data_IF_794942365345
#
_entry.id   IF_794942365345
#
_cell.length_a   1.000
_cell.length_b   1.000
_cell.length_c   1.000
_cell.angle_alpha   90.00
_cell.angle_beta   90.00
_cell.angle_gamma   90.00
#
_symmetry.space_group_name_H-M   'P 1'
#
loop_
_entity.id
_entity.type
_entity.pdbx_description
1 polymer ?
#
# COMPACT_ATOMS: atom_id res chain seq x y z
N UNK A 1 34.86 -52.51 43.27
CA UNK A 1 33.83 -52.53 42.38
C UNK A 1 34.06 -53.12 40.99
N UNK A 2 33.35 -53.88 41.49
CA UNK A 2 33.31 -55.16 40.49
C UNK A 2 32.09 -55.17 39.07
N UNK A 3 33.06 -55.46 37.65
CA UNK A 3 32.35 -55.15 36.68
C UNK A 3 31.96 -56.33 35.89
N UNK A 4 31.36 -56.00 34.61
CA UNK A 4 30.35 -56.91 34.11
C UNK A 4 28.84 -56.60 33.58
N UNK A 5 28.53 -55.97 32.36
CA UNK A 5 27.84 -56.73 31.83
C UNK A 5 28.12 -56.32 29.98
N UNK A 6 28.76 -57.67 29.55
CA UNK A 6 28.36 -57.96 28.61
C UNK A 6 27.63 -58.10 27.28
N UNK A 7 28.29 -57.87 25.99
CA UNK A 7 27.93 -58.21 24.67
C UNK A 7 26.58 -58.39 24.37
N UNK A 8 26.33 -58.02 23.28
CA UNK A 8 25.00 -57.98 22.78
C UNK A 8 25.38 -57.78 21.09
N UNK A 9 25.96 -58.46 20.37
CA UNK A 9 26.31 -58.00 19.27
C UNK A 9 25.00 -59.00 18.06
N UNK A 10 23.86 -57.79 17.66
CA UNK A 10 22.71 -58.67 16.38
C UNK A 10 23.07 -57.90 15.47
N UNK A 11 23.85 -58.32 14.19
CA UNK A 11 23.60 -57.86 12.83
C UNK A 11 22.30 -58.35 12.66
N UNK A 12 21.49 -57.81 12.81
CA UNK A 12 19.96 -57.66 12.05
C UNK A 12 20.39 -57.55 10.57
N UNK A 13 20.36 -58.08 9.53
CA UNK A 13 20.37 -57.94 7.91
C UNK A 13 18.76 -57.41 7.77
N UNK A 14 18.68 -56.36 8.06
CA UNK A 14 17.28 -55.78 7.17
C UNK A 14 17.62 -55.43 5.89
N UNK A 15 17.02 -56.91 5.43
CA UNK A 15 16.66 -56.73 3.39
C UNK A 15 16.38 -55.48 3.07
N UNK A 16 17.15 -54.89 1.89
CA UNK A 16 16.91 -53.94 1.06
C UNK A 16 15.34 -53.57 1.13
N UNK A 17 14.88 -52.87 1.77
CA UNK A 17 13.50 -51.83 1.45
C UNK A 17 14.18 -51.40 -0.13
N UNK A 18 13.95 -51.82 -1.20
CA UNK A 18 14.04 -50.95 -2.28
C UNK A 18 12.73 -50.45 -1.84
N UNK A 19 12.54 -49.23 -1.88
CA UNK A 19 12.17 -48.09 -1.72
C UNK A 19 12.03 -48.04 -3.04
N UNK A 20 11.22 -48.77 -4.19
CA UNK A 20 10.70 -48.22 -5.12
C UNK A 20 9.87 -46.99 -4.94
N UNK A 21 10.52 -45.71 -5.26
CA UNK A 21 9.99 -44.08 -5.74
C UNK A 21 8.96 -44.36 -6.60
N UNK A 22 7.52 -44.83 -6.37
CA UNK A 22 6.43 -44.84 -7.30
C UNK A 22 6.89 -43.49 -7.72
N UNK A 23 6.99 -43.91 -8.93
CA UNK A 23 7.33 -42.90 -9.95
C UNK A 23 5.72 -42.65 -10.47
N UNK A 24 5.38 -41.72 -9.62
CA UNK A 24 3.76 -41.02 -9.85
C UNK A 24 4.05 -40.23 -11.71
N UNK A 25 3.24 -40.77 -12.99
CA UNK A 25 3.32 -40.21 -13.63
C UNK A 25 2.37 -39.32 -13.52
N UNK A 26 3.35 -37.84 -13.60
CA UNK A 26 2.55 -36.00 -13.29
C UNK A 26 3.68 -35.79 -12.55
N UNK A 27 5.24 -35.17 -12.91
CA UNK A 27 5.80 -34.24 -12.73
C UNK A 27 5.10 -33.63 -14.14
N UNK A 28 3.92 -33.18 -13.99
CA UNK A 28 3.38 -32.05 -14.87
C UNK A 28 3.61 -30.36 -13.89
N UNK A 29 5.34 -30.27 -13.95
CA UNK A 29 5.32 -28.43 -13.61
C UNK A 29 4.69 -28.19 -13.60
N UNK A 30 4.11 -27.59 -12.86
CA UNK A 30 3.50 -26.33 -12.78
C UNK A 30 3.80 -25.31 -13.88
N UNK A 31 2.55 -24.69 -14.97
CA UNK A 31 3.54 -24.23 -15.85
C UNK A 31 2.96 -23.04 -15.51
N UNK A 32 4.00 -21.61 -15.78
CA UNK A 32 3.23 -20.45 -15.49
C UNK A 32 2.35 -19.17 -15.73
N UNK A 33 2.09 -20.53 -17.15
CA UNK A 33 0.65 -20.00 -17.68
C UNK A 33 -0.52 -20.29 -17.34
N UNK A 34 -0.60 -21.77 -16.44
CA UNK A 34 -1.57 -22.20 -15.31
C UNK A 34 -1.99 -21.01 -14.13
N UNK A 35 -0.88 -20.99 -13.72
CA UNK A 35 -1.08 -19.54 -12.46
C UNK A 35 -1.37 -18.53 -12.86
N UNK A 36 -0.42 -17.98 -13.73
CA UNK A 36 -1.27 -16.75 -14.27
C UNK A 36 -2.99 -16.44 -14.71
N UNK A 37 -3.08 -17.43 -15.88
CA UNK A 37 -4.51 -17.28 -16.23
C UNK A 37 -5.64 -17.59 -14.98
N UNK A 38 -4.88 -18.16 -13.67
CA UNK A 38 -6.10 -18.50 -12.65
C UNK A 38 -5.89 -16.68 -11.83
N UNK A 39 -4.75 -16.11 -11.72
CA UNK A 39 -4.40 -14.91 -11.32
C UNK A 39 -5.16 -13.79 -12.17
N UNK A 40 -5.09 -13.93 -13.16
CA UNK A 40 -5.57 -13.08 -14.27
C UNK A 40 -7.42 -12.99 -14.57
N UNK A 41 -7.95 -14.37 -14.13
CA UNK A 41 -9.43 -14.46 -14.02
C UNK A 41 -9.81 -13.78 -13.11
N UNK A 42 -8.61 -13.48 -11.46
CA UNK A 42 -8.93 -13.06 -10.79
C UNK A 42 -9.02 -11.04 -10.66
N UNK A 43 -8.02 -11.13 -10.99
CA UNK A 43 -7.22 -9.37 -11.04
C UNK A 43 -7.90 -8.43 -12.34
N UNK A 44 -7.89 -9.19 -13.46
CA UNK A 44 -8.20 -8.65 -14.36
C UNK A 44 -6.82 -8.05 -15.16
N UNK A 45 -5.71 -8.83 -14.65
CA UNK A 45 -4.52 -8.80 -15.04
C UNK A 45 -4.29 -8.91 -17.07
N UNK A 46 -2.98 -8.60 -17.38
CA UNK A 46 -2.26 -8.52 -18.86
C UNK A 46 -2.04 -10.16 -18.52
N UNK A 47 -2.08 -11.05 -18.74
CA UNK A 47 -1.51 -12.66 -18.60
C UNK A 47 -0.16 -12.59 -19.33
N UNK A 48 0.31 -12.14 -19.99
CA UNK A 48 1.77 -12.04 -20.63
C UNK A 48 2.57 -11.60 -19.83
N UNK A 49 2.10 -10.39 -19.36
CA UNK A 49 2.84 -9.60 -18.12
C UNK A 49 3.08 -10.27 -17.14
N UNK A 50 1.99 -11.09 -16.69
CA UNK A 50 2.12 -12.18 -15.70
C UNK A 50 2.93 -13.74 -15.65
N UNK A 51 3.22 -13.72 -16.96
CA UNK A 51 4.04 -14.89 -17.52
C UNK A 51 5.60 -14.51 -16.86
N UNK A 52 5.67 -13.30 -17.80
CA UNK A 52 7.08 -12.58 -17.80
C UNK A 52 7.21 -12.82 -16.54
N UNK A 53 6.58 -11.87 -15.39
CA UNK A 53 7.12 -11.48 -13.88
C UNK A 53 7.66 -12.75 -13.63
N UNK A 54 6.46 -14.05 -13.54
CA UNK A 54 6.85 -15.47 -12.95
C UNK A 54 7.89 -16.23 -13.42
N UNK A 55 8.45 -15.75 -14.80
CA UNK A 55 9.82 -16.57 -15.59
C UNK A 55 10.10 -16.26 -14.72
N UNK A 56 11.14 -14.33 -14.59
CA UNK A 56 11.72 -13.68 -14.15
C UNK A 56 12.13 -14.08 -13.18
N UNK A 57 11.35 -14.77 -11.90
CA UNK A 57 11.16 -15.13 -10.78
C UNK A 57 11.61 -16.42 -10.81
N UNK A 58 11.55 -17.31 -11.45
CA UNK A 58 12.53 -18.79 -11.85
C UNK A 58 13.56 -18.48 -11.89
N UNK A 59 14.33 -17.63 -13.22
CA UNK A 59 15.47 -17.26 -13.30
C UNK A 59 15.67 -17.05 -12.05
N UNK A 60 15.69 -16.30 -11.47
CA UNK A 60 16.43 -15.17 -10.57
C UNK A 60 16.40 -16.59 -9.04
N UNK A 61 15.50 -17.43 -8.77
CA UNK A 61 15.38 -18.13 -7.78
C UNK A 61 16.27 -19.29 -8.46
N UNK A 62 16.61 -19.66 -9.64
CA UNK A 62 18.02 -21.15 -9.97
C UNK A 62 18.41 -19.92 -9.66
N UNK A 63 19.03 -18.62 -9.96
CA UNK A 63 20.66 -18.16 -10.29
C UNK A 63 21.24 -18.45 -8.54
N UNK A 64 19.81 -18.26 -7.53
CA UNK A 64 20.42 -18.11 -6.42
C UNK A 64 20.06 -19.76 -5.52
N UNK A 65 19.74 -20.14 -6.23
CA UNK A 65 19.71 -22.07 -5.77
C UNK A 65 18.48 -22.27 -4.65
N UNK A 66 17.63 -21.11 -5.21
CA UNK A 66 16.01 -21.39 -4.42
C UNK A 66 14.86 -22.11 -5.02
N UNK A 67 15.27 -22.57 -6.36
CA UNK A 67 14.02 -23.15 -7.57
C UNK A 67 13.05 -24.35 -6.23
N UNK A 68 13.42 -24.90 -4.92
CA UNK A 68 12.77 -25.67 -3.86
C UNK A 68 11.73 -24.67 -3.97
N UNK A 69 12.21 -23.58 -3.11
CA UNK A 69 11.79 -22.39 -2.57
C UNK A 69 10.36 -22.01 -3.52
N UNK A 70 10.91 -21.73 -4.66
CA UNK A 70 9.79 -21.19 -5.97
C UNK A 70 8.87 -22.14 -6.10
N UNK A 71 9.33 -23.28 -6.50
CA UNK A 71 8.22 -24.67 -6.50
C UNK A 71 7.41 -24.84 -5.39
N UNK A 72 7.22 -24.14 -4.02
CA UNK A 72 6.67 -24.28 -3.18
C UNK A 72 5.96 -23.18 -3.29
N UNK A 73 5.92 -22.02 -3.10
CA UNK A 73 5.11 -20.98 -3.45
C UNK A 73 4.23 -20.96 -4.55
N UNK A 74 4.61 -21.43 -6.11
CA UNK A 74 3.91 -21.68 -7.16
C UNK A 74 2.71 -22.67 -6.91
N UNK A 75 3.59 -24.05 -5.79
CA UNK A 75 2.57 -24.99 -5.94
C UNK A 75 1.47 -24.39 -4.72
N UNK A 76 1.87 -23.58 -3.86
CA UNK A 76 0.87 -22.93 -2.87
C UNK A 76 -0.44 -21.90 -3.71
N UNK A 77 -0.12 -21.34 -4.35
CA UNK A 77 -0.95 -20.51 -5.26
C UNK A 77 -1.63 -21.04 -5.66
N UNK A 78 -1.39 -22.33 -6.00
CA UNK A 78 -2.31 -23.13 -7.48
C UNK A 78 -3.53 -23.75 -6.59
N UNK A 79 -2.90 -24.28 -5.06
CA UNK A 79 -3.75 -25.02 -4.36
C UNK A 79 -4.24 -24.00 -3.36
N UNK A 80 -4.46 -23.35 -2.89
CA UNK A 80 -4.88 -22.35 -1.74
C UNK A 80 -5.17 -20.72 -2.02
N UNK A 81 -4.99 -20.56 -3.44
CA UNK A 81 -5.56 -19.30 -4.01
C UNK A 81 -6.39 -19.04 -3.90
N UNK A 82 -7.59 -18.07 -3.49
CA UNK A 82 -8.72 -17.48 -3.44
C UNK A 82 -9.01 -16.57 -3.94
N UNK A 83 -10.26 -16.10 -4.37
CA UNK A 83 -10.94 -15.02 -5.19
C UNK A 83 -12.10 -14.47 -4.79
N UNK A 84 -11.90 -13.19 -4.15
CA UNK A 84 -12.97 -12.21 -3.23
C UNK A 84 -12.87 -10.87 -3.71
N UNK A 85 -14.11 -10.84 -4.37
CA UNK A 85 -14.34 -9.64 -5.07
C UNK A 85 -13.30 -8.79 -5.75
N UNK A 86 -13.03 -9.94 -7.27
CA UNK A 86 -11.86 -9.30 -8.20
C UNK A 86 -10.33 -9.23 -7.37
N UNK A 87 -9.88 -9.73 -6.34
CA UNK A 87 -8.71 -9.86 -5.87
C UNK A 87 -8.64 -11.46 -5.31
N UNK A 88 -7.19 -10.87 -5.67
CA UNK A 88 -6.44 -12.78 -5.56
C UNK A 88 -5.84 -12.81 -4.09
N UNK A 89 -6.16 -13.50 -2.94
CA UNK A 89 -5.90 -13.48 -1.51
C UNK A 89 -4.76 -14.57 -1.49
N UNK A 90 -3.57 -14.14 -1.29
CA UNK A 90 -2.54 -14.94 -1.29
C UNK A 90 -1.85 -14.94 0.20
N UNK A 91 -2.55 -14.63 1.14
CA UNK A 91 -2.74 -14.94 2.50
C UNK A 91 -2.01 -16.20 2.99
N UNK A 92 -3.19 -17.06 2.96
CA UNK A 92 -2.76 -18.71 2.85
C UNK A 92 -1.52 -19.48 2.06
N UNK A 93 -0.56 -18.60 1.61
CA UNK A 93 0.60 -18.82 0.84
C UNK A 93 1.95 -17.88 1.42
N UNK A 94 1.51 -17.22 2.21
CA UNK A 94 2.28 -15.87 2.80
C UNK A 94 3.84 -16.60 3.40
N UNK A 95 3.68 -18.03 4.12
CA UNK A 95 4.91 -18.36 4.60
C UNK A 95 5.85 -19.02 3.46
N UNK A 96 4.90 -19.83 2.24
CA UNK A 96 6.00 -19.91 0.96
C UNK A 96 6.96 -19.05 0.49
N UNK A 97 5.75 -17.86 0.22
CA UNK A 97 6.47 -16.47 -0.10
C UNK A 97 7.64 -15.98 0.36
N UNK A 98 7.42 -16.08 1.75
CA UNK A 98 8.57 -15.08 2.67
C UNK A 98 9.71 -16.28 2.12
N UNK A 99 9.57 -17.41 2.36
CA UNK A 99 10.53 -18.01 2.42
C UNK A 99 11.42 -17.77 0.94
N UNK A 100 10.88 -17.81 -0.30
CA UNK A 100 11.19 -17.32 -1.54
C UNK A 100 11.36 -16.20 -1.24
N UNK A 101 11.04 -15.19 -1.05
CA UNK A 101 11.51 -13.74 -0.77
C UNK A 101 12.74 -13.61 -0.07
N UNK A 102 12.68 -14.09 1.37
CA UNK A 102 14.15 -14.21 1.56
C UNK A 102 15.50 -15.10 1.39
N UNK A 103 15.12 -16.19 0.23
CA UNK A 103 15.87 -16.78 -0.53
C UNK A 103 16.36 -16.27 -1.80
N UNK A 104 15.42 -15.21 -2.27
CA UNK A 104 15.87 -14.41 -3.79
C UNK A 104 16.37 -12.49 -3.13
N UNK A 105 16.70 -12.59 -1.80
CA UNK A 105 16.97 -11.23 -1.55
C UNK A 105 16.21 -10.25 -1.83
N UNK A 106 14.53 -10.55 -1.99
CA UNK A 106 13.46 -9.82 -2.58
C UNK A 106 13.66 -8.92 -3.80
N UNK A 107 14.73 -9.60 -4.68
CA UNK A 107 15.31 -8.24 -6.07
C UNK A 107 13.94 -8.85 -7.21
N UNK A 108 13.19 -9.65 -6.57
CA UNK A 108 12.05 -9.96 -8.35
C UNK A 108 10.74 -10.83 -7.56
N UNK A 109 10.44 -10.56 -6.29
CA UNK A 109 8.98 -11.42 -6.14
C UNK A 109 8.31 -11.17 -7.20
N UNK A 110 7.43 -12.18 -7.66
CA UNK A 110 6.23 -11.73 -8.37
C UNK A 110 5.07 -11.74 -7.53
N UNK A 111 3.97 -10.84 -7.86
CA UNK A 111 3.09 -10.62 -7.09
C UNK A 111 2.83 -10.13 -5.91
N UNK A 112 4.08 -8.77 -6.16
CA UNK A 112 4.00 -7.94 -5.29
C UNK A 112 2.64 -7.32 -4.39
N UNK A 113 2.72 -7.11 -3.15
CA UNK A 113 1.53 -6.30 -2.94
C UNK A 113 1.76 -4.84 -3.02
N UNK A 114 0.55 -4.27 -3.36
CA UNK A 114 0.39 -3.20 -3.76
C UNK A 114 1.51 -1.95 -2.77
N UNK A 115 1.27 -2.22 -1.25
CA UNK A 115 1.68 -1.75 -0.63
C UNK A 115 3.64 -2.02 -0.86
N UNK A 116 3.92 -3.21 -1.15
CA UNK A 116 5.12 -3.54 -1.53
C UNK A 116 5.96 -2.69 -2.74
N UNK A 117 5.32 -2.33 -3.62
CA UNK A 117 5.47 -1.30 -4.76
C UNK A 117 5.65 0.67 -4.32
N UNK A 118 4.54 1.14 -3.76
CA UNK A 118 4.56 2.00 -3.47
C UNK A 118 6.23 2.13 -2.32
N UNK A 119 6.21 1.30 -0.97
CA UNK A 119 7.61 1.24 -0.30
C UNK A 119 8.65 1.13 -1.51
N UNK A 120 8.57 0.56 -2.84
CA UNK A 120 10.03 0.72 -3.71
C UNK A 120 10.02 2.20 -4.16
N UNK A 121 8.40 2.97 -4.73
CA UNK A 121 8.89 4.15 -5.40
C UNK A 121 9.37 4.88 -4.22
N UNK A 122 8.71 5.09 -3.14
CA UNK A 122 9.50 5.51 -1.68
C UNK A 122 11.00 5.19 -1.76
N UNK A 123 11.69 4.25 -1.78
CA UNK A 123 13.06 3.93 -1.58
C UNK A 123 13.82 4.60 -3.13
N UNK A 124 13.11 4.67 -3.98
CA UNK A 124 13.76 5.08 -5.45
C UNK A 124 13.62 6.83 -5.27
N UNK A 125 12.85 7.24 -5.12
CA UNK A 125 12.58 9.02 -4.51
C UNK A 125 13.68 9.29 -3.38
N UNK A 126 14.17 8.35 -2.82
CA UNK A 126 15.21 8.69 -1.86
C UNK A 126 14.88 9.24 0.04
N UNK A 127 13.47 9.31 -0.11
CA UNK A 127 12.73 10.29 1.40
C UNK A 127 12.66 8.27 1.80
N UNK A 128 13.14 7.77 2.63
CA UNK A 128 13.26 6.50 3.05
C UNK A 128 12.26 6.35 4.67
N UNK A 129 12.35 7.31 5.35
CA UNK A 129 11.83 7.28 6.33
C UNK A 129 10.08 7.31 6.50
N UNK A 130 9.59 8.65 6.12
CA UNK A 130 8.53 9.12 6.15
C UNK A 130 8.06 8.62 4.99
N UNK A 131 8.51 8.27 3.56
CA UNK A 131 7.51 7.53 3.26
C UNK A 131 7.24 6.23 3.15
N UNK A 132 7.93 5.37 3.59
CA UNK A 132 7.75 4.21 4.15
C UNK A 132 6.70 4.05 5.58
N UNK A 133 7.11 5.34 6.43
CA UNK A 133 6.30 4.81 7.41
C UNK A 133 4.64 5.44 7.01
N UNK A 134 4.93 6.34 6.12
CA UNK A 134 2.89 6.57 5.32
C UNK A 134 2.64 5.16 4.30
N UNK A 135 3.42 4.42 3.88
CA UNK A 135 2.46 3.12 3.29
C UNK A 135 2.89 2.71 4.35
N UNK A 136 3.25 1.97 5.82
CA UNK A 136 2.93 1.15 6.49
C UNK A 136 1.80 1.88 6.96
N UNK A 137 1.61 3.02 7.59
CA UNK A 137 0.37 3.31 7.84
C UNK A 137 -0.98 2.94 7.17
N UNK A 138 -0.71 3.28 5.91
CA UNK A 138 -1.63 3.10 4.92
C UNK A 138 -2.02 1.57 4.72
N UNK A 139 -1.07 0.60 4.77
CA UNK A 139 -1.67 -1.01 4.77
C UNK A 139 -2.02 -1.29 5.91
N UNK A 140 -1.71 -0.56 6.83
CA UNK A 140 -2.14 -0.59 8.66
C UNK A 140 -3.49 -0.64 8.63
N UNK A 141 -3.58 0.69 8.37
CA UNK A 141 -5.23 1.35 8.63
C UNK A 141 -6.27 0.69 7.13
N UNK A 142 -5.70 0.71 5.79
CA UNK A 142 -6.65 0.81 4.48
C UNK A 142 -6.09 -0.78 4.29
N UNK A 143 -5.30 -1.47 4.93
CA UNK A 143 -4.83 -2.56 3.94
C UNK A 143 -4.35 -2.41 2.39
N UNK A 144 -4.52 -3.45 1.45
CA UNK A 144 -3.57 -3.53 0.12
C UNK A 144 -4.87 -2.99 -0.61
N UNK A 145 -6.07 -2.51 -0.45
CA UNK A 145 -6.70 -1.87 -1.44
C UNK A 145 -6.57 -0.31 -1.37
N UNK A 146 -6.34 0.35 0.01
CA UNK A 146 -5.52 1.32 0.33
C UNK A 146 -4.29 1.96 -0.29
N UNK A 147 -3.36 0.92 -0.64
CA UNK A 147 -1.91 1.16 -1.36
C UNK A 147 -2.08 0.82 -2.76
N UNK A 148 -3.76 0.30 -3.32
CA UNK A 148 -3.74 0.53 -4.49
C UNK A 148 -4.36 1.28 -5.75
N UNK A 149 -5.22 1.87 -4.72
CA UNK A 149 -5.98 3.44 -5.04
C UNK A 149 -4.65 4.42 -4.78
N UNK A 150 -3.90 4.69 -3.92
CA UNK A 150 -2.74 5.20 -3.92
C UNK A 150 -2.06 4.92 -5.34
N UNK A 151 -1.66 3.76 -6.03
CA UNK A 151 -0.86 3.47 -7.48
C UNK A 151 -1.85 3.86 -8.36
N UNK A 152 -3.09 3.58 -8.34
CA UNK A 152 -4.28 3.98 -9.27
C UNK A 152 -3.96 5.83 -9.63
N UNK A 153 -3.63 7.06 -8.48
CA UNK A 153 -3.87 8.15 -8.45
C UNK A 153 -2.37 8.63 -8.53
N UNK A 154 -1.48 7.64 -9.46
CA UNK A 154 -0.33 7.86 -9.82
C UNK A 154 0.95 7.41 -9.28
N UNK A 155 0.61 6.76 -7.98
CA UNK A 155 1.88 6.59 -7.28
C UNK A 155 2.45 7.67 -6.32
N UNK A 156 3.81 7.68 -5.84
CA UNK A 156 4.76 8.24 -4.87
C UNK A 156 5.25 9.25 -6.51
N UNK A 157 5.21 10.37 -6.74
CA UNK A 157 5.73 11.42 -7.38
C UNK A 157 7.02 11.87 -6.86
N UNK A 158 8.75 10.95 -7.79
CA UNK A 158 9.35 11.30 -7.06
C UNK A 158 10.09 12.59 -8.01
N UNK A 159 9.29 13.51 -8.65
CA UNK A 159 10.12 14.49 -9.77
C UNK A 159 10.44 15.82 -9.21
N UNK A 160 9.78 16.08 -7.43
CA UNK A 160 10.68 17.37 -7.31
C UNK A 160 12.17 17.76 -6.82
N UNK A 161 12.97 16.91 -8.04
CA UNK A 161 14.50 17.98 -7.85
C UNK A 161 14.35 19.34 -8.41
N UNK A 162 14.56 20.09 -7.17
CA UNK A 162 15.02 21.66 -7.45
C UNK A 162 15.88 21.77 -8.65
N UNK A 163 15.42 22.28 -9.42
CA UNK A 163 16.10 23.34 -10.50
C UNK A 163 15.57 24.71 -10.47
N UNK A 164 15.78 25.66 -9.21
CA UNK A 164 15.18 26.93 -9.41
C UNK A 164 15.42 27.76 -10.94
N UNK A 165 14.08 27.90 -11.34
CA UNK A 165 14.25 29.13 -12.40
C UNK A 165 12.33 29.63 -12.83
N UNK A 166 12.20 30.66 -12.24
CA UNK A 166 10.87 31.32 -12.31
C UNK A 166 10.46 31.32 -13.93
N UNK A 167 9.27 30.67 -14.39
CA UNK A 167 8.48 30.95 -15.07
C UNK A 167 7.19 30.16 -15.15
N UNK A 168 6.04 30.92 -14.95
CA UNK A 168 4.65 30.88 -15.44
C UNK A 168 4.76 30.27 -16.48
N UNK A 169 4.11 29.16 -17.53
CA UNK A 169 3.67 28.63 -18.52
C UNK A 169 2.92 27.58 -18.10
N UNK A 170 1.93 27.37 -18.88
CA UNK A 170 0.71 26.46 -18.47
C UNK A 170 1.33 25.28 -19.26
N UNK A 171 0.71 24.25 -18.94
CA UNK A 171 0.78 22.92 -20.00
C UNK A 171 -0.20 22.28 -18.89
N UNK A 172 -1.27 21.64 -19.73
CA UNK A 172 -2.83 21.76 -18.84
C UNK A 172 -2.23 19.55 -18.95
N UNK A 173 -2.79 19.25 -18.10
CA UNK A 173 -3.17 17.20 -17.78
C UNK A 173 -4.28 17.17 -17.82
N UNK A 174 -5.17 17.39 -19.28
CA UNK A 174 -6.49 16.93 -19.64
C UNK A 174 -6.87 15.32 -19.53
N UNK A 175 -7.43 14.99 -17.84
CA UNK A 175 -8.99 14.54 -17.47
C UNK A 175 -9.04 14.23 -16.34
N UNK A 176 -9.43 15.12 -15.64
CA UNK A 176 -10.73 15.02 -14.53
C UNK A 176 -11.98 15.67 -14.59
N UNK A 177 -12.03 16.28 -15.75
CA UNK A 177 -13.19 17.20 -15.88
C UNK A 177 -14.36 16.49 -16.45
N UNK A 178 -15.47 16.51 -16.55
CA UNK A 178 -16.45 15.83 -16.75
C UNK A 178 -17.57 16.74 -17.60
N UNK A 179 -17.08 18.03 -16.85
CA UNK A 179 -18.38 19.23 -16.99
C UNK A 179 -19.22 18.99 -16.58
N UNK A 180 -19.73 17.95 -15.35
CA UNK A 180 -21.12 18.15 -14.68
C UNK A 180 -20.74 18.96 -13.16
N UNK A 181 -21.52 19.53 -13.20
CA UNK A 181 -21.67 20.29 -12.07
C UNK A 181 -22.17 19.36 -11.00
N UNK A 182 -21.51 18.81 -9.96
CA UNK A 182 -21.78 17.82 -9.13
C UNK A 182 -22.35 19.08 -7.74
N UNK A 183 -23.42 18.46 -6.90
CA UNK A 183 -24.29 19.49 -5.65
C UNK A 183 -23.25 19.20 -4.51
N UNK A 184 -23.16 20.60 -3.80
CA UNK A 184 -22.09 20.68 -2.94
C UNK A 184 -22.44 20.29 -1.39
N UNK A 185 -23.59 19.37 -1.57
CA UNK A 185 -23.88 18.44 -0.48
C UNK A 185 -23.34 17.18 -0.62
N UNK A 186 -22.12 16.70 -1.49
CA UNK A 186 -21.89 14.92 -1.82
C UNK A 186 -20.73 15.23 -1.25
N UNK A 187 -20.76 13.95 -0.47
CA UNK A 187 -19.38 13.59 0.04
C UNK A 187 -18.33 13.32 -0.45
N UNK A 188 -18.02 13.43 -2.21
CA UNK A 188 -16.71 13.40 -3.05
C UNK A 188 -16.35 15.13 -2.73
N UNK A 189 -17.16 15.85 -2.28
CA UNK A 189 -16.50 17.63 -2.24
C UNK A 189 -15.69 17.74 -0.91
N UNK A 190 -15.55 16.64 0.33
CA UNK A 190 -15.65 16.84 1.54
C UNK A 190 -13.96 16.65 1.61
N UNK A 191 -12.96 16.34 0.94
CA UNK A 191 -11.75 15.92 0.98
C UNK A 191 -11.29 16.43 -0.18
N UNK A 192 -9.88 17.63 0.25
CA UNK A 192 -9.28 18.02 -0.09
C UNK A 192 -7.60 17.97 0.61
N UNK A 193 -7.06 17.24 0.00
CA UNK A 193 -5.82 16.83 0.70
C UNK A 193 -4.63 17.60 1.06
N UNK A 194 -4.72 18.78 -0.17
CA UNK A 194 -3.45 19.25 -0.35
C UNK A 194 -4.00 20.95 -0.21
N UNK A 195 -3.70 21.70 0.91
CA UNK A 195 -4.14 23.28 1.19
C UNK A 195 -3.08 23.94 1.75
N UNK A 196 -2.75 24.82 0.56
CA UNK A 196 -1.37 25.38 0.98
C UNK A 196 -1.99 26.99 1.68
N UNK A 197 -1.82 27.35 2.86
CA UNK A 197 -1.51 28.59 3.46
C UNK A 197 -1.09 29.80 2.56
N UNK A 198 -1.10 30.09 2.01
CA UNK A 198 -0.71 30.96 0.66
C UNK A 198 -0.75 32.72 1.32
N UNK A 199 -0.03 33.22 1.41
CA UNK A 199 0.03 35.00 1.76
C UNK A 199 -0.98 36.03 2.23
N UNK A 200 -2.21 35.84 2.46
CA UNK A 200 -2.89 36.10 3.05
C UNK A 200 -3.31 35.53 4.30
N UNK A 201 -2.93 34.41 4.64
CA UNK A 201 -3.71 33.74 5.25
C UNK A 201 -2.87 33.30 6.80
N UNK A 202 -1.58 34.07 6.77
CA UNK A 202 -0.76 34.34 8.24
C UNK A 202 -0.99 34.93 9.04
N UNK A 203 -2.06 36.30 8.94
CA UNK A 203 -2.05 37.16 9.46
C UNK A 203 -3.32 36.25 10.40
N UNK A 204 -4.40 35.63 9.92
CA UNK A 204 -5.31 35.00 10.14
C UNK A 204 -4.96 33.94 11.53
N UNK A 205 -3.81 33.35 11.28
CA UNK A 205 -3.19 31.79 11.38
C UNK A 205 -2.15 32.71 12.57
N UNK A 206 -1.51 33.68 12.78
CA UNK A 206 -1.37 34.43 13.78
C UNK A 206 -1.92 35.03 14.61
N UNK A 207 -2.92 35.52 13.82
CA UNK A 207 -4.01 35.87 15.19
C UNK A 207 -5.01 35.13 16.19
N UNK A 208 -4.99 33.70 15.64
CA UNK A 208 -5.60 32.84 15.83
C UNK A 208 -4.45 32.33 16.93
N UNK A 209 -3.38 31.95 16.54
CA UNK A 209 -2.37 31.44 17.51
C UNK A 209 -2.08 32.44 18.66
N UNK A 210 -2.08 33.56 18.25
CA UNK A 210 -1.90 34.80 19.64
C UNK A 210 -3.28 34.13 20.65
N UNK A 211 -4.42 34.34 20.45
CA UNK A 211 -5.43 33.72 21.26
C UNK A 211 -5.12 33.30 22.67
N UNK A 212 -5.17 33.21 23.31
CA UNK A 212 -4.87 32.61 25.14
C UNK A 212 -5.56 31.04 25.01
N UNK A 213 -6.75 30.84 24.52
CA UNK A 213 -7.49 30.21 24.63
C UNK A 213 -7.07 28.89 23.20
N UNK A 214 -6.25 29.60 22.37
CA UNK A 214 -5.90 28.84 20.91
C UNK A 214 -6.01 27.22 21.07
N UNK A 215 -4.59 27.37 21.90
CA UNK A 215 -4.28 25.72 22.37
C UNK A 215 -4.96 24.93 22.90
N UNK A 216 -5.90 24.94 24.19
CA UNK A 216 -7.08 24.57 24.64
C UNK A 216 -8.27 24.01 23.49
N UNK A 217 -8.45 25.42 22.91
CA UNK A 217 -9.62 24.60 21.74
C UNK A 217 -8.79 23.54 20.70
N UNK A 218 -7.37 23.42 20.16
CA UNK A 218 -7.14 22.44 19.65
C UNK A 218 -6.80 20.89 20.38
N UNK A 219 -6.41 21.46 21.36
CA UNK A 219 -6.77 20.34 22.48
C UNK A 219 -7.64 19.31 22.85
N UNK A 220 -8.49 20.33 22.90
CA UNK A 220 -10.26 19.82 22.40
C UNK A 220 -10.36 19.04 21.33
N UNK A 221 -9.98 19.54 20.11
CA UNK A 221 -10.61 19.45 18.65
C UNK A 221 -9.52 18.28 18.26
N UNK A 222 -8.67 18.05 18.83
CA UNK A 222 -7.75 16.87 18.69
C UNK A 222 -8.55 15.71 18.48
N UNK A 223 -8.93 14.76 19.97
CA UNK A 223 -9.29 13.86 19.89
C UNK A 223 -10.59 13.55 19.46
N UNK A 224 -11.23 14.85 19.07
CA UNK A 224 -12.63 14.34 18.66
C UNK A 224 -13.10 13.85 17.15
N UNK A 225 -13.88 12.49 16.87
CA UNK A 225 -14.16 11.74 15.86
C UNK A 225 -15.75 12.08 15.28
N UNK A 226 -16.45 12.78 16.50
CA UNK A 226 -17.99 13.01 16.15
C UNK A 226 -18.34 14.37 15.91
N UNK A 227 -19.25 14.93 15.20
CA UNK A 227 -19.77 16.29 15.04
C UNK A 227 -20.07 16.75 17.05
N UNK A 228 -20.63 15.64 17.57
CA UNK A 228 -21.02 15.98 18.83
C UNK A 228 -19.68 16.92 19.60
N UNK A 229 -18.93 16.35 19.15
CA UNK A 229 -17.40 16.74 20.19
C UNK A 229 -17.01 17.99 19.75
N UNK A 230 -17.12 17.97 18.55
CA UNK A 230 -16.70 19.15 17.40
C UNK A 230 -17.48 20.31 18.03
N UNK A 231 -18.58 19.74 18.16
CA UNK A 231 -19.87 20.97 18.33
C UNK A 231 -19.58 21.34 20.32
N UNK A 232 -19.57 20.70 21.00
CA UNK A 232 -18.96 20.87 22.07
C UNK A 232 -17.96 21.61 22.14
N UNK A 233 -17.29 21.45 21.56
CA UNK A 233 -15.54 22.34 22.05
C UNK A 233 -15.78 23.42 21.49
N UNK A 234 -16.42 23.71 20.35
CA UNK A 234 -17.03 25.29 19.57
C UNK A 234 -17.30 26.03 20.58
N UNK A 235 -18.59 25.52 21.27
CA UNK A 235 -19.56 25.72 21.98
C UNK A 235 -18.44 26.36 23.15
N UNK A 236 -17.68 25.52 24.13
CA UNK A 236 -16.61 25.76 25.12
C UNK A 236 -15.99 26.69 24.62
N UNK A 237 -15.44 27.31 23.43
CA UNK A 237 -14.43 28.61 23.04
C UNK A 237 -15.32 29.03 21.95
N UNK A 238 -15.61 29.81 21.73
CA UNK A 238 -16.83 30.30 20.90
C UNK A 238 -15.83 31.30 20.03
N UNK A 239 -15.05 32.10 21.18
CA UNK A 239 -14.18 33.05 19.97
C UNK A 239 -13.09 32.54 19.13
N UNK A 240 -12.18 31.43 19.67
CA UNK A 240 -11.14 30.70 19.44
C UNK A 240 -11.88 29.87 17.89
N UNK A 241 -13.30 29.61 18.10
CA UNK A 241 -13.69 28.54 17.38
C UNK A 241 -13.70 29.62 15.95
N UNK A 242 -14.73 30.56 16.04
CA UNK A 242 -14.81 31.65 14.93
C UNK A 242 -13.40 32.33 14.68
N UNK A 243 -12.32 32.68 15.26
CA UNK A 243 -11.06 32.43 14.45
C UNK A 243 -10.68 31.34 13.69
N UNK A 244 -10.64 30.42 14.31
CA UNK A 244 -10.39 29.08 13.24
C UNK A 244 -11.18 28.60 12.41
N UNK A 245 -12.06 28.97 12.08
CA UNK A 245 -12.82 29.05 11.23
C UNK A 245 -12.60 29.86 9.87
N UNK A 246 -11.96 31.29 10.59
CA UNK A 246 -11.51 32.46 9.32
C UNK A 246 -10.12 31.85 9.20
N UNK A 247 -9.23 30.91 9.63
CA UNK A 247 -8.26 30.62 9.20
C UNK A 247 -8.85 29.29 8.03
N UNK A 248 -9.32 28.54 8.36
CA UNK A 248 -10.01 27.70 7.49
C UNK A 248 -10.67 28.28 6.15
N UNK A 249 -11.70 29.51 6.49
CA UNK A 249 -11.93 29.60 5.26
C UNK A 249 -10.83 30.69 4.33
N UNK A 250 -9.39 30.54 4.69
CA UNK A 250 -8.42 31.18 4.26
C UNK A 250 -7.74 30.34 3.16
N UNK A 251 -7.65 28.82 3.90
CA UNK A 251 -7.02 27.83 3.47
C UNK A 251 -7.34 27.68 2.26
N UNK A 252 -6.62 27.75 0.95
CA UNK A 252 -7.11 27.83 0.13
C UNK A 252 -6.66 26.10 -0.67
N UNK A 253 -7.29 24.98 -0.26
CA UNK A 253 -6.74 24.14 -1.09
C UNK A 253 -6.51 23.67 -2.61
N UNK A 254 -6.08 23.39 -2.75
CA UNK A 254 -5.39 23.71 -4.60
C UNK A 254 -5.67 22.40 -5.39
N UNK A 255 -5.87 21.37 -4.82
CA UNK A 255 -6.42 20.54 -5.02
C UNK A 255 -7.61 20.11 -4.08
N UNK A 256 -8.64 19.43 -5.48
CA UNK A 256 -9.69 18.67 -4.98
C UNK A 256 -9.86 18.21 -5.84
N UNK A 257 -10.25 16.54 -5.98
CA UNK A 257 -10.25 15.53 -6.62
C UNK A 257 -11.47 15.89 -7.67
N UNK A 258 -12.62 16.36 -7.09
CA UNK A 258 -13.81 17.16 -8.40
C UNK A 258 -13.82 18.58 -8.43
N UNK A 259 -14.39 18.79 -9.37
CA UNK A 259 -14.46 20.60 -9.48
C UNK A 259 -15.49 21.12 -8.82
N UNK A 260 -15.32 21.67 -7.43
CA UNK A 260 -16.62 22.05 -7.38
C UNK A 260 -16.60 23.70 -6.83
N UNK A 261 -17.21 23.60 -8.30
CA UNK A 261 -17.65 25.29 -8.74
C UNK A 261 -16.22 26.11 -8.39
N UNK A 262 -15.04 26.45 -9.03
CA UNK A 262 -14.11 27.35 -9.24
C UNK A 262 -14.50 28.93 -9.07
N UNK A 263 -15.77 29.32 -8.91
CA UNK A 263 -15.74 30.76 -7.95
C UNK A 263 -15.97 30.84 -6.43
N UNK A 264 -16.16 29.01 -6.36
CA UNK A 264 -15.86 28.81 -4.38
C UNK A 264 -15.24 28.12 -3.61
N UNK A 265 -14.34 28.95 -3.64
CA UNK A 265 -13.16 27.79 -2.32
C UNK A 265 -13.58 26.81 -1.92
N UNK A 266 -13.87 25.56 -2.38
CA UNK A 266 -14.15 23.91 -1.11
C UNK A 266 -15.50 24.15 -0.46
N UNK A 267 -16.33 24.68 -1.39
CA UNK A 267 -17.63 24.64 0.42
C UNK A 267 -17.56 25.27 0.81
N UNK A 268 -17.66 26.89 1.40
CA UNK A 268 -18.54 27.11 2.53
C UNK A 268 -18.72 26.19 3.94
#
# INVERSE_FOLDING_TARGET
>A
MVGKFRRGLALLVVWGVWLGVASTPGCQGVSAEEVCNTVCDCTGCDEDDCVDDLEDAEDEAKDEKCEDDYSAYVECIQNKMDCDDDHADFSDCKDEADDLADCIEKKNMPFKSPCADLKRQCKDCGEKELCEATVDLVEEVGGEEACEDLLDEGGINCDDEEEGGGGAGGGNPSSCDDGTVSSIDSAACDTCFNCALEGACASETASFQSMPGAQAYLDCMGPCTTDACINGCGSAYPSEESAYIAVLSCAVCYECAYNCDAATNCGE
#
